data_IF_425577119779
#
_entry.id   IF_425577119779
#
_cell.length_a   1.000
_cell.length_b   1.000
_cell.length_c   1.000
_cell.angle_alpha   90.00
_cell.angle_beta   90.00
_cell.angle_gamma   90.00
#
_symmetry.space_group_name_H-M   'P 1'
#
loop_
_entity.id
_entity.type
_entity.pdbx_description
1 polymer ?
#
# COMPACT_ATOMS: atom_id res chain seq x y z
N UNK A 1 2.21 11.72 -23.26
CA UNK A 1 3.16 12.85 -22.78
C UNK A 1 2.40 13.60 -21.74
N UNK A 2 3.14 13.64 -20.14
CA UNK A 2 2.90 14.35 -18.99
C UNK A 2 3.81 13.60 -17.51
N UNK A 3 4.74 12.78 -18.12
CA UNK A 3 6.17 12.78 -16.99
C UNK A 3 6.56 13.55 -16.43
N UNK A 4 6.38 14.65 -16.03
CA UNK A 4 7.31 16.16 -15.66
C UNK A 4 6.45 16.96 -14.94
N UNK A 5 7.21 15.92 -13.46
CA UNK A 5 7.53 17.17 -12.46
C UNK A 5 7.93 16.43 -11.29
N UNK A 6 8.66 14.97 -11.39
CA UNK A 6 9.74 14.37 -10.00
C UNK A 6 11.13 15.42 -10.02
N UNK A 7 10.41 16.70 -10.22
CA UNK A 7 11.74 17.57 -9.66
C UNK A 7 11.91 17.59 -8.04
N UNK A 8 11.88 16.87 -7.02
CA UNK A 8 12.19 16.89 -6.05
C UNK A 8 13.70 17.15 -5.33
N UNK A 9 13.40 18.43 -5.56
CA UNK A 9 14.51 19.18 -4.84
C UNK A 9 14.45 19.26 -3.60
N UNK A 10 15.21 18.72 -2.70
CA UNK A 10 15.03 18.16 -1.80
C UNK A 10 14.70 19.53 -0.63
N UNK A 11 13.80 19.52 -0.34
CA UNK A 11 13.60 21.30 0.44
C UNK A 11 13.93 21.02 1.84
N UNK A 12 15.20 20.85 2.26
CA UNK A 12 15.28 20.87 4.20
C UNK A 12 14.54 21.88 5.36
N UNK A 13 13.72 22.57 3.96
CA UNK A 13 13.12 23.53 5.12
C UNK A 13 11.28 23.44 5.40
N UNK A 14 10.68 23.09 7.00
CA UNK A 14 9.69 22.91 7.16
C UNK A 14 8.68 23.66 6.41
N UNK A 15 7.64 23.13 6.33
CA UNK A 15 6.41 23.24 5.38
C UNK A 15 6.05 24.70 5.90
N UNK A 16 6.15 25.93 6.13
CA UNK A 16 5.21 26.96 5.98
C UNK A 16 3.81 26.61 6.53
N UNK A 17 2.95 27.21 7.39
CA UNK A 17 1.76 26.99 8.09
C UNK A 17 0.43 26.94 6.99
N UNK A 18 0.61 27.93 6.22
CA UNK A 18 -0.06 28.00 4.91
C UNK A 18 -0.28 27.30 3.55
N UNK A 19 1.14 26.33 3.66
CA UNK A 19 1.61 25.62 2.61
C UNK A 19 0.96 24.20 3.63
N UNK A 20 0.40 23.64 4.47
CA UNK A 20 -0.04 22.99 5.43
C UNK A 20 -0.97 22.71 5.32
N UNK A 21 -1.99 24.00 5.47
CA UNK A 21 -3.57 24.51 4.92
C UNK A 21 -3.77 24.03 3.90
N UNK A 22 -3.11 24.73 3.15
CA UNK A 22 -3.55 24.13 1.23
C UNK A 22 -3.32 22.43 1.09
N UNK A 23 -2.29 21.73 1.71
CA UNK A 23 -2.08 20.41 1.23
C UNK A 23 -3.46 19.90 1.72
N UNK A 24 -3.56 20.19 2.97
CA UNK A 24 -4.76 19.23 3.80
C UNK A 24 -6.08 19.55 3.07
N UNK A 25 -6.75 20.85 2.85
CA UNK A 25 -7.66 21.70 1.59
C UNK A 25 -7.31 20.46 0.65
N UNK A 26 -6.08 20.51 -0.70
CA UNK A 26 -6.28 19.43 -1.76
C UNK A 26 -6.23 17.86 -1.17
N UNK A 27 -6.05 17.81 0.31
CA UNK A 27 -7.12 16.60 0.51
C UNK A 27 -5.35 15.70 -0.09
N UNK A 28 -4.16 16.04 -0.04
CA UNK A 28 -2.86 15.60 0.52
C UNK A 28 -2.39 14.36 1.21
N UNK A 29 -3.29 12.81 1.01
CA UNK A 29 -3.01 12.14 1.93
C UNK A 29 -1.70 11.54 1.83
N UNK A 30 -1.01 11.57 3.21
CA UNK A 30 0.32 10.71 2.53
C UNK A 30 0.27 9.52 1.86
N UNK A 31 0.83 9.09 0.74
CA UNK A 31 0.89 7.95 0.18
C UNK A 31 2.11 7.47 0.34
N UNK A 32 2.54 6.34 0.85
CA UNK A 32 3.97 6.04 0.29
C UNK A 32 3.62 5.21 -0.87
N UNK A 33 4.93 5.32 -1.33
CA UNK A 33 4.99 4.43 -2.93
C UNK A 33 4.56 3.42 -2.28
N UNK A 34 5.01 2.28 -1.66
CA UNK A 34 5.30 0.75 -1.22
C UNK A 34 3.43 0.41 -0.20
N UNK A 35 2.94 1.51 -0.03
CA UNK A 35 1.82 1.17 0.78
C UNK A 35 0.84 0.00 0.56
N UNK A 36 0.00 0.15 -0.61
CA UNK A 36 -0.57 -0.71 -1.38
C UNK A 36 0.38 -2.16 -1.33
N UNK A 37 1.41 -2.23 -2.15
CA UNK A 37 2.23 -3.44 -1.83
C UNK A 37 2.54 -4.61 -0.36
N UNK A 38 2.52 -3.39 0.53
CA UNK A 38 3.30 -3.55 1.95
C UNK A 38 1.37 -4.37 2.24
N UNK A 39 0.10 -3.60 1.52
CA UNK A 39 -0.91 -4.25 2.18
C UNK A 39 -1.59 -6.05 1.53
N UNK A 40 -0.99 -5.84 0.39
CA UNK A 40 -1.22 -6.84 -0.81
C UNK A 40 -0.70 -7.94 0.41
N UNK A 41 0.68 -7.85 0.51
CA UNK A 41 1.84 -8.63 1.42
C UNK A 41 0.87 -9.12 2.98
N UNK A 42 0.30 -8.71 3.51
CA UNK A 42 -0.33 -8.70 4.56
C UNK A 42 -1.42 -9.37 4.63
N UNK A 43 -2.33 -8.43 3.77
CA UNK A 43 -3.18 -9.78 3.16
C UNK A 43 -3.15 -11.05 2.58
N UNK A 44 -1.97 -10.95 2.15
CA UNK A 44 -2.19 -12.57 1.04
C UNK A 44 -1.40 -13.46 2.49
N UNK A 45 -0.68 -12.80 3.44
CA UNK A 45 0.28 -13.79 4.45
C UNK A 45 -1.19 -14.40 5.38
N UNK A 46 -1.68 -13.08 6.04
CA UNK A 46 -2.95 -13.18 7.00
C UNK A 46 -4.36 -14.34 6.12
N UNK A 47 -4.33 -14.41 4.99
CA UNK A 47 -5.00 -15.04 4.43
C UNK A 47 -4.71 -16.36 4.53
N UNK A 48 -3.33 -16.62 4.07
CA UNK A 48 -2.59 -18.11 4.50
C UNK A 48 -2.58 -18.35 5.58
N UNK A 49 -2.44 -17.77 6.78
CA UNK A 49 -2.72 -18.18 7.92
C UNK A 49 -4.18 -18.73 8.48
N UNK A 50 -5.00 -17.85 7.92
CA UNK A 50 -6.45 -18.14 8.51
C UNK A 50 -7.44 -19.26 7.67
N UNK A 51 -7.14 -19.73 6.60
CA UNK A 51 -7.70 -20.10 5.33
C UNK A 51 -6.90 -21.62 5.15
N UNK A 52 -5.77 -21.29 5.03
CA UNK A 52 -4.56 -22.18 4.30
C UNK A 52 -4.49 -23.81 5.05
N UNK A 53 -4.85 -24.28 6.40
CA UNK A 53 -5.33 -25.09 6.63
C UNK A 53 -6.57 -25.95 5.75
N UNK A 54 -7.74 -25.23 5.55
CA UNK A 54 -9.05 -25.43 5.08
C UNK A 54 -8.58 -25.69 3.44
N UNK A 55 -7.53 -24.91 2.70
CA UNK A 55 -7.27 -24.80 1.87
C UNK A 55 -6.15 -26.18 1.41
N UNK A 56 -5.54 -26.72 2.11
CA UNK A 56 -4.68 -27.66 1.92
C UNK A 56 -5.80 -28.63 2.28
N UNK A 57 -6.81 -29.09 3.28
CA UNK A 57 -7.42 -29.85 3.32
C UNK A 57 -8.38 -30.46 2.20
N UNK A 58 -9.17 -29.54 1.22
CA UNK A 58 -10.01 -29.26 0.36
C UNK A 58 -8.74 -29.48 -0.38
N UNK A 59 -7.64 -29.62 -1.00
CA UNK A 59 -6.97 -30.30 -2.17
C UNK A 59 -6.05 -31.30 -1.95
N UNK A 60 -5.91 -31.78 -0.89
CA UNK A 60 -5.81 -33.42 -0.17
C UNK A 60 -6.99 -34.34 -0.83
N UNK A 61 -7.87 -33.66 -0.33
CA UNK A 61 -9.69 -34.91 -0.61
C UNK A 61 -10.02 -34.43 -2.11
N UNK A 62 -9.23 -33.82 -2.76
CA UNK A 62 -9.75 -34.06 -4.53
C UNK A 62 -8.28 -35.20 -5.22
N UNK A 63 -7.08 -34.54 -4.24
CA UNK A 63 -6.01 -35.84 -4.78
C UNK A 63 -6.41 -37.20 -4.65
N UNK A 64 -7.00 -37.69 -3.51
CA UNK A 64 -7.20 -38.84 -2.92
C UNK A 64 -8.66 -39.24 -3.47
N UNK A 65 -9.41 -38.38 -4.39
CA UNK A 65 -10.68 -39.21 -4.75
C UNK A 65 -10.26 -39.66 -6.28
#
# INVERSE_FOLDING_TARGET
MAEENDNSQEKTEEPTPRRLEKAREEGQTARSKELATMAVLIAGAGGLLMFGASLGASLEGIMRA
#
